data_IF_377286325158
#
_entry.id   IF_377286325158
#
_cell.length_a   1.000
_cell.length_b   1.000
_cell.length_c   1.000
_cell.angle_alpha   90.00
_cell.angle_beta   90.00
_cell.angle_gamma   90.00
#
_symmetry.space_group_name_H-M   'P 1'
#
loop_
_entity.id
_entity.type
_entity.pdbx_description
1 polymer ?
#
# COMPACT_ATOMS: atom_id res chain seq x y z
N UNK A 1 -7.84 12.98 2.19
CA UNK A 1 -7.05 11.66 3.41
C UNK A 1 -5.39 12.36 2.97
N UNK A 2 -4.85 12.05 4.12
CA UNK A 2 -3.31 12.19 4.41
C UNK A 2 -2.66 11.08 4.05
N UNK A 3 -2.14 10.13 2.72
CA UNK A 3 -1.62 9.05 2.45
C UNK A 3 -0.03 8.91 2.29
N UNK A 4 0.61 7.76 2.67
CA UNK A 4 1.57 7.57 2.87
C UNK A 4 1.94 6.54 1.88
N UNK A 5 3.13 6.70 0.69
CA UNK A 5 2.82 5.71 -0.28
C UNK A 5 4.89 5.25 -0.44
N UNK A 6 4.96 3.96 -0.15
CA UNK A 6 6.00 3.62 0.11
C UNK A 6 6.55 2.43 -1.44
N UNK A 7 7.30 2.76 -2.32
CA UNK A 7 7.58 2.40 -3.66
C UNK A 7 7.09 3.06 -4.73
N UNK A 8 7.71 3.83 -5.40
CA UNK A 8 7.55 4.80 -6.57
C UNK A 8 8.30 4.06 -7.67
N UNK A 9 8.40 2.60 -8.19
CA UNK A 9 8.46 2.55 -9.26
C UNK A 9 7.64 2.25 -10.25
N UNK A 10 7.36 1.88 -11.59
CA UNK A 10 6.32 1.51 -12.35
C UNK A 10 4.86 2.09 -12.27
N UNK A 11 4.60 0.60 -11.43
CA UNK A 11 3.08 0.94 -10.87
C UNK A 11 2.70 1.37 -10.03
N UNK A 12 3.82 1.83 -8.62
CA UNK A 12 3.41 2.52 -7.36
C UNK A 12 3.46 4.28 -7.85
N UNK A 13 4.09 4.40 -8.66
CA UNK A 13 4.20 5.93 -9.48
C UNK A 13 2.68 6.07 -9.92
N UNK A 14 2.23 5.42 -10.95
CA UNK A 14 1.39 5.32 -11.41
C UNK A 14 -0.39 5.33 -10.53
N UNK A 15 -0.03 4.93 -9.41
CA UNK A 15 -1.08 4.61 -8.55
C UNK A 15 -0.95 5.79 -7.88
N UNK A 16 0.28 6.48 -7.32
CA UNK A 16 0.55 7.72 -6.83
C UNK A 16 0.02 8.94 -7.48
N UNK A 17 0.05 9.04 -8.51
CA UNK A 17 -0.64 10.05 -9.41
C UNK A 17 -2.44 9.86 -9.27
N UNK A 18 -2.71 8.68 -9.59
CA UNK A 18 -4.46 8.13 -9.56
C UNK A 18 -4.67 9.24 -7.82
N UNK A 19 -3.96 8.92 -7.07
CA UNK A 19 -4.32 8.85 -5.50
C UNK A 19 -4.51 10.69 -5.44
N UNK A 20 -3.37 11.19 -6.10
CA UNK A 20 -3.22 12.75 -5.82
C UNK A 20 -4.11 13.40 -7.04
N UNK A 21 -4.82 13.07 -8.01
CA UNK A 21 -5.70 13.41 -8.95
C UNK A 21 -6.89 12.97 -8.24
N UNK A 22 -7.33 12.33 -7.29
CA UNK A 22 -8.38 12.24 -6.12
C UNK A 22 -8.37 12.96 -5.81
N UNK A 23 -7.28 14.12 -5.03
CA UNK A 23 -7.29 14.90 -4.16
C UNK A 23 -7.06 14.24 -2.97
N UNK A 24 -6.27 13.59 -2.59
CA UNK A 24 -5.34 13.18 -1.46
C UNK A 24 -3.86 13.74 -1.65
N UNK A 25 -3.58 14.34 -0.03
CA UNK A 25 -2.59 14.35 0.10
C UNK A 25 -1.36 13.73 0.48
N UNK A 26 -1.00 13.23 -0.34
CA UNK A 26 0.83 12.71 -0.60
C UNK A 26 1.61 12.37 0.38
N UNK A 27 2.74 11.54 1.07
CA UNK A 27 3.62 11.71 1.66
C UNK A 27 4.45 10.28 1.36
N UNK A 28 5.68 10.58 0.18
CA UNK A 28 5.92 9.29 -0.54
C UNK A 28 7.56 8.98 0.07
N UNK A 29 7.86 7.61 -0.43
CA UNK A 29 9.07 7.47 -0.28
C UNK A 29 9.82 6.40 -1.23
N UNK A 30 10.78 6.14 -1.66
CA UNK A 30 11.34 5.22 -2.45
C UNK A 30 13.26 4.92 -2.04
N UNK A 31 13.69 4.60 -2.31
CA UNK A 31 15.15 3.90 -2.11
C UNK A 31 16.00 4.92 -3.31
N UNK A 32 15.18 5.13 -4.56
CA UNK A 32 15.14 5.68 -5.47
C UNK A 32 14.68 6.73 -5.16
N UNK A 33 15.49 8.04 -4.64
CA UNK A 33 15.02 9.32 -4.56
C UNK A 33 14.94 10.10 -5.81
N UNK A 34 15.37 9.76 -6.86
CA UNK A 34 15.00 10.35 -8.62
C UNK A 34 13.40 10.10 -8.53
N UNK A 35 12.99 8.95 -8.34
CA UNK A 35 11.76 8.65 -8.90
C UNK A 35 10.34 9.90 -8.09
N UNK A 36 11.09 10.81 -7.31
CA UNK A 36 9.95 11.94 -6.45
C UNK A 36 9.37 12.86 -7.47
N UNK A 37 10.68 13.23 -8.39
CA UNK A 37 10.36 14.20 -8.79
C UNK A 37 9.37 14.41 -9.59
N UNK A 38 8.51 14.26 -10.45
CA UNK A 38 6.87 13.76 -11.11
C UNK A 38 5.79 14.13 -9.85
N UNK A 39 6.28 13.30 -8.74
CA UNK A 39 4.96 13.27 -7.62
C UNK A 39 5.24 15.13 -6.83
N UNK A 40 6.51 15.16 -6.93
CA UNK A 40 6.81 16.64 -5.91
C UNK A 40 5.75 17.67 -7.01
N UNK A 41 5.72 17.81 -8.34
CA UNK A 41 5.63 18.86 -8.80
C UNK A 41 4.09 18.53 -9.09
N UNK A 42 2.94 17.30 -8.71
CA UNK A 42 2.30 17.51 -8.20
C UNK A 42 1.62 17.52 -7.09
N UNK A 43 2.52 17.80 -5.94
CA UNK A 43 2.08 18.56 -4.76
C UNK A 43 2.40 17.28 -3.54
N UNK A 44 2.87 16.50 -4.00
CA UNK A 44 3.22 15.15 -2.92
C UNK A 44 4.43 15.37 -2.13
N UNK A 45 4.28 15.01 -0.83
CA UNK A 45 5.93 15.50 -0.59
C UNK A 45 7.01 14.37 -0.16
N UNK A 46 7.99 14.19 -0.14
CA UNK A 46 9.03 13.38 0.12
C UNK A 46 9.62 13.21 1.87
N UNK A 47 9.58 11.96 1.86
CA UNK A 47 9.94 11.96 3.71
C UNK A 47 11.16 10.78 3.67
N UNK A 48 12.53 11.17 3.60
CA UNK A 48 13.56 10.16 4.11
C UNK A 48 13.31 9.82 5.24
N UNK A 49 12.66 9.46 6.03
CA UNK A 49 11.98 8.80 7.34
C UNK A 49 10.91 8.12 7.22
N UNK A 50 10.81 6.57 7.56
CA UNK A 50 9.77 5.88 6.44
C UNK A 50 8.63 6.08 8.28
N UNK A 51 9.51 5.86 9.31
CA UNK A 51 8.46 6.30 10.84
C UNK A 51 7.63 7.60 10.53
N UNK A 52 8.35 8.47 10.19
CA UNK A 52 8.16 9.96 10.06
C UNK A 52 6.87 10.18 8.79
N UNK A 53 7.16 9.13 7.58
CA UNK A 53 6.01 8.68 6.98
C UNK A 53 4.67 8.29 7.11
N UNK A 54 4.71 7.10 8.05
CA UNK A 54 3.95 6.59 8.86
C UNK A 54 2.77 7.77 9.65
N UNK A 55 3.44 8.62 10.44
CA UNK A 55 2.86 9.11 11.41
C UNK A 55 1.98 10.43 10.79
N UNK A 56 0.98 10.28 11.41
CA UNK A 56 -0.56 10.80 10.92
C UNK A 56 -0.84 11.11 9.52
N UNK A 57 -0.66 9.37 8.57
CA UNK A 57 -1.34 9.19 7.77
C UNK A 57 -2.88 8.10 8.48
N UNK A 58 -3.69 8.46 7.70
CA UNK A 58 -4.45 7.57 7.68
C UNK A 58 -4.52 6.35 7.06
N UNK A 59 -3.68 6.48 5.96
CA UNK A 59 -3.35 5.02 5.01
C UNK A 59 -1.97 5.14 4.74
N UNK A 60 -1.37 3.74 4.43
CA UNK A 60 0.02 4.06 4.21
C UNK A 60 -0.08 2.71 3.27
N UNK A 61 0.07 2.98 1.75
CA UNK A 61 0.42 1.99 0.73
C UNK A 61 2.33 1.10 0.63
N UNK A 62 1.89 0.04 0.26
CA UNK A 62 3.32 -0.44 -0.42
C UNK A 62 3.32 -0.90 -1.45
N UNK A 63 4.11 -0.83 -2.87
CA UNK A 63 3.76 -1.50 -3.70
C UNK A 63 5.74 -1.72 -4.01
N UNK A 64 6.18 -3.09 -3.49
CA UNK A 64 7.75 -2.98 -3.55
C UNK A 64 7.96 -4.08 -4.66
N UNK A 65 9.32 -4.48 -4.73
CA UNK A 65 9.81 -5.67 -5.47
C UNK A 65 9.15 -6.98 -4.84
N UNK A 66 9.38 -7.21 -3.51
CA UNK A 66 8.78 -8.09 -3.04
C UNK A 66 8.69 -8.52 -1.66
N UNK A 67 8.32 -9.80 -0.83
CA UNK A 67 8.52 -9.89 0.58
C UNK A 67 9.45 -9.50 1.68
N UNK A 68 10.88 -9.90 1.43
CA UNK A 68 11.79 -9.31 1.94
C UNK A 68 11.81 -7.85 1.87
N UNK A 69 11.88 -6.87 1.10
CA UNK A 69 11.18 -5.41 0.95
C UNK A 69 10.42 -4.95 2.00
N UNK A 70 9.49 -5.42 1.81
CA UNK A 70 8.20 -4.88 2.77
C UNK A 70 8.21 -5.52 3.87
N UNK A 71 8.94 -6.56 4.40
CA UNK A 71 9.78 -6.74 6.09
C UNK A 71 10.36 -5.78 6.56
N UNK A 72 11.04 -5.60 5.32
CA UNK A 72 12.29 -3.85 6.19
C UNK A 72 11.53 -2.96 6.10
N UNK A 73 10.65 -2.30 4.85
CA UNK A 73 10.11 -1.27 5.14
C UNK A 73 9.24 -1.05 6.52
N UNK A 74 8.13 -2.22 6.27
CA UNK A 74 7.39 -2.23 7.58
C UNK A 74 7.86 -2.57 8.82
N UNK A 75 8.75 -3.56 9.38
CA UNK A 75 9.25 -3.81 10.47
C UNK A 75 10.51 -3.72 10.23
N UNK A 76 11.16 -3.09 10.04
CA UNK A 76 12.85 -2.75 10.19
C UNK A 76 12.67 -1.40 11.42
N UNK A 77 13.78 -1.42 11.96
CA UNK A 77 14.24 -0.44 13.35
C UNK A 77 13.48 0.84 12.82
N UNK A 78 13.41 1.52 11.70
CA UNK A 78 13.16 2.70 11.05
C UNK A 78 11.95 2.42 10.24
N UNK A 79 11.17 1.11 10.25
CA UNK A 79 10.20 0.93 9.28
C UNK A 79 8.75 1.63 9.70
N UNK A 80 8.01 1.86 8.62
CA UNK A 80 6.79 2.05 8.40
C UNK A 80 6.11 2.47 9.63
N UNK A 81 6.07 0.71 10.10
CA UNK A 81 4.74 0.78 11.44
C UNK A 81 5.04 1.60 12.95
N UNK A 82 6.53 1.68 13.01
CA UNK A 82 7.13 2.62 14.22
C UNK A 82 6.76 3.77 14.30
N UNK A 83 5.60 4.04 13.45
CA UNK A 83 5.36 5.78 13.22
C UNK A 83 3.48 5.63 13.21
N UNK A 84 3.07 4.93 12.69
CA UNK A 84 2.03 4.98 12.21
C UNK A 84 1.20 5.06 13.41
N UNK A 85 -0.11 5.56 13.31
CA UNK A 85 -1.38 6.11 14.15
C UNK A 85 -1.88 4.88 14.67
N UNK A 86 -2.62 4.44 15.47
CA UNK A 86 -3.15 3.13 15.91
C UNK A 86 -4.72 3.74 15.23
N UNK A 87 -5.70 2.82 14.74
CA UNK A 87 -6.53 2.21 13.51
C UNK A 87 -6.49 2.92 12.12
N UNK A 88 -5.14 3.42 11.60
CA UNK A 88 -4.57 3.75 10.02
C UNK A 88 -4.55 2.12 9.81
N UNK A 89 -4.90 2.34 8.30
CA UNK A 89 -4.55 1.37 7.64
C UNK A 89 -3.29 1.60 6.71
N UNK A 90 -2.86 0.12 7.02
CA UNK A 90 -1.36 -0.28 6.41
C UNK A 90 -2.54 -1.16 4.52
N UNK A 91 -2.48 -1.14 3.50
CA UNK A 91 -2.37 -1.52 2.42
C UNK A 91 -1.27 -1.99 1.65
N UNK A 92 -1.23 -3.21 1.28
CA UNK A 92 0.47 -3.61 0.58
C UNK A 92 -0.35 -4.03 -0.84
N UNK A 93 0.28 -3.64 -1.45
CA UNK A 93 0.15 -3.83 -3.08
C UNK A 93 0.73 -4.49 -4.05
N UNK A 94 2.17 -5.43 -2.82
CA UNK A 94 3.07 -6.28 -3.16
C UNK A 94 2.53 -7.27 -3.60
N UNK A 95 2.97 -7.97 -4.54
CA UNK A 95 3.15 -9.51 -4.99
C UNK A 95 3.99 -10.11 -3.68
N UNK A 96 3.16 -10.22 -2.71
CA UNK A 96 4.13 -11.28 -1.10
C UNK A 96 4.45 -12.08 -0.80
N UNK A 97 4.42 -12.57 -0.12
CA UNK A 97 3.84 -13.96 0.44
C UNK A 97 3.20 -14.36 1.64
N UNK A 98 2.88 -15.06 1.70
CA UNK A 98 1.47 -15.69 2.82
C UNK A 98 1.97 -14.96 4.01
N UNK A 99 3.35 -16.17 4.26
CA UNK A 99 4.30 -15.52 5.56
C UNK A 99 4.95 -14.22 5.68
N UNK A 100 4.83 -13.74 4.99
CA UNK A 100 5.69 -12.02 5.02
C UNK A 100 4.08 -11.69 5.85
N UNK A 101 2.88 -11.42 4.44
CA UNK A 101 1.89 -10.99 4.96
C UNK A 101 1.15 -11.55 6.64
N UNK A 102 1.43 -12.65 6.91
CA UNK A 102 0.86 -13.03 8.41
C UNK A 102 1.49 -12.21 9.52
N UNK A 103 3.25 -12.46 9.17
CA UNK A 103 4.38 -11.72 10.29
C UNK A 103 3.80 -10.08 10.47
N UNK A 104 3.65 -9.46 9.10
CA UNK A 104 3.01 -7.83 9.34
C UNK A 104 2.03 -7.64 9.69
N UNK A 105 0.72 -8.29 9.24
CA UNK A 105 -0.05 -8.21 9.98
C UNK A 105 -0.47 -8.22 11.30
N UNK A 106 0.35 -9.41 11.90
CA UNK A 106 0.47 -9.93 13.41
C UNK A 106 1.32 -8.57 14.43
N UNK A 107 2.03 -8.20 13.85
CA UNK A 107 3.33 -6.71 14.27
C UNK A 107 1.90 -5.83 13.96
N UNK A 108 1.32 -5.19 12.77
CA UNK A 108 0.22 -4.18 12.59
C UNK A 108 -0.23 -4.48 13.40
N UNK A 109 -1.34 -5.62 13.93
CA UNK A 109 -2.53 -5.64 15.08
C UNK A 109 -2.10 -5.23 16.42
N UNK A 110 -1.00 -5.46 16.65
CA UNK A 110 -0.20 -5.36 17.77
C UNK A 110 0.26 -3.78 18.31
N UNK A 111 0.49 -3.22 17.41
CA UNK A 111 0.10 -1.60 17.24
C UNK A 111 -1.19 -0.82 17.47
N UNK A 112 -2.10 -1.67 16.43
CA UNK A 112 -3.50 -1.28 16.62
C UNK A 112 -3.68 -0.64 15.08
N UNK A 113 -2.28 -0.98 14.56
CA UNK A 113 -2.48 -0.74 12.45
C UNK A 113 -3.97 -1.84 12.06
N UNK A 114 -4.31 -1.27 10.98
CA UNK A 114 -5.21 -2.69 10.30
C UNK A 114 -4.67 -2.46 9.30
N UNK A 115 -4.13 -3.94 8.65
CA UNK A 115 -3.63 -4.57 7.43
C UNK A 115 -4.82 -4.85 6.89
N UNK A 116 -4.70 -4.42 4.95
CA UNK A 116 -5.15 -5.15 3.96
C UNK A 116 -3.98 -5.81 2.79
N UNK A 117 -4.10 -6.80 2.68
CA UNK A 117 -2.92 -7.29 1.71
C UNK A 117 -3.77 -7.42 0.18
N UNK A 118 -3.56 -6.27 -0.99
CA UNK A 118 -4.41 -6.14 -1.70
C UNK A 118 -3.80 -5.96 -3.37
N UNK A 119 -2.71 -7.47 -3.17
CA UNK A 119 -1.78 -7.61 -4.94
C UNK A 119 -2.89 -7.52 -5.58
N UNK A 120 -2.03 -6.85 -7.09
CA UNK A 120 -2.87 -6.54 -7.86
C UNK A 120 -2.55 -7.01 -9.26
N UNK A 121 -3.40 -7.35 -10.52
CA UNK A 121 -3.48 -7.86 -11.98
C UNK A 121 -3.97 -6.81 -12.76
N UNK A 122 -2.80 -6.68 -14.16
CA UNK A 122 -2.52 -6.08 -14.74
C UNK A 122 -1.40 -5.36 -14.94
N UNK A 123 -0.86 -4.36 -16.27
CA UNK A 123 -0.01 -4.20 -15.90
C UNK A 123 -0.23 -2.71 -15.98
N UNK A 124 1.48 -1.79 -16.07
CA UNK A 124 1.33 -0.21 -15.92
C UNK A 124 0.24 0.86 -16.53
N UNK A 125 0.08 0.28 -17.97
CA UNK A 125 -1.18 1.02 -18.52
C UNK A 125 -2.54 0.70 -17.19
N UNK A 126 -2.82 -0.27 -17.00
CA UNK A 126 -3.85 -0.39 -16.52
C UNK A 126 -3.63 0.34 -14.76
N UNK A 127 -2.64 0.51 -14.47
CA UNK A 127 -2.52 1.52 -13.50
C UNK A 127 -2.63 3.21 -13.80
N UNK A 128 -2.23 3.17 -14.65
CA UNK A 128 -2.04 4.53 -15.40
C UNK A 128 -3.69 5.28 -15.80
N UNK A 129 -4.43 3.97 -16.03
CA UNK A 129 -6.01 4.31 -16.32
C UNK A 129 -6.91 4.00 -15.45
N UNK A 130 -6.22 3.34 -14.14
CA UNK A 130 -7.57 2.78 -12.91
C UNK A 130 -7.88 2.15 -13.08
N UNK A 131 -7.49 0.99 -14.09
CA UNK A 131 -8.16 0.12 -14.32
C UNK A 131 -7.53 -1.66 -13.55
N UNK A 132 -7.36 -1.68 -12.37
CA UNK A 132 -6.55 -3.28 -11.77
C UNK A 132 -7.22 -3.71 -11.49
N UNK A 133 -7.07 -4.70 -11.22
CA UNK A 133 -8.05 -6.03 -10.71
C UNK A 133 -7.38 -5.96 -9.70
N UNK A 134 -8.20 -6.07 -8.19
CA UNK A 134 -7.36 -6.14 -6.87
C UNK A 134 -7.99 -7.46 -6.29
N UNK A 135 -7.07 -8.35 -5.56
CA UNK A 135 -7.70 -9.04 -4.56
C UNK A 135 -7.23 -8.95 -3.29
N UNK A 136 -8.37 -8.62 -2.49
CA UNK A 136 -8.21 -7.98 -1.23
C UNK A 136 -8.39 -8.84 -0.31
N UNK A 137 -7.33 -9.53 0.77
CA UNK A 137 -7.38 -10.26 2.04
C UNK A 137 -7.45 -8.86 3.24
N UNK A 138 -8.98 -9.21 4.02
CA UNK A 138 -8.97 -8.19 4.63
C UNK A 138 -9.84 -8.94 5.82
N UNK A 139 -10.29 -8.56 6.91
CA UNK A 139 -11.69 -8.14 7.60
C UNK A 139 -12.77 -7.76 7.30
N UNK A 140 -14.01 -7.73 6.98
CA UNK A 140 -15.32 -7.37 5.92
C UNK A 140 -15.21 -6.13 6.57
N UNK A 141 -14.92 -5.52 7.92
CA UNK A 141 -15.49 -4.57 8.36
C UNK A 141 -14.15 -3.38 7.43
N UNK A 142 -13.00 -3.93 7.78
CA UNK A 142 -11.88 -3.14 6.88
C UNK A 142 -12.13 -2.99 5.54
N UNK A 143 -12.12 -4.20 4.89
CA UNK A 143 -12.35 -3.80 3.27
C UNK A 143 -13.37 -2.86 3.16
N UNK A 144 -14.63 -3.07 3.76
CA UNK A 144 -16.20 -1.77 3.12
C UNK A 144 -14.89 -0.36 3.59
N UNK A 145 -14.65 -0.14 4.48
CA UNK A 145 -13.91 0.94 5.25
C UNK A 145 -13.11 1.09 3.63
N UNK A 146 -12.23 0.74 2.95
CA UNK A 146 -11.19 0.78 2.52
C UNK A 146 -11.65 0.86 1.23
N UNK A 147 -12.63 0.36 0.54
CA UNK A 147 -13.24 0.05 -0.83
C UNK A 147 -12.98 1.63 -1.39
N UNK A 148 -13.89 2.30 -0.82
CA UNK A 148 -13.96 3.89 -1.99
C UNK A 148 -12.27 4.43 -2.11
N UNK A 149 -11.84 4.03 -1.70
CA UNK A 149 -9.86 4.12 -1.85
C UNK A 149 -9.38 3.48 -2.90
N UNK A 150 -9.68 2.10 -2.69
CA UNK A 150 -9.23 1.20 -3.79
C UNK A 150 -9.85 1.23 -4.78
N UNK A 151 -11.00 1.77 -4.68
CA UNK A 151 -11.66 1.54 -6.12
C UNK A 151 -11.18 2.47 -6.83
N UNK A 152 -10.39 3.30 -6.45
CA UNK A 152 -9.59 4.59 -7.40
C UNK A 152 -7.92 4.17 -7.97
N UNK A 153 -8.05 2.31 -8.13
CA UNK A 153 -6.69 1.93 -8.53
C UNK A 153 -7.47 0.90 -9.27
N UNK A 154 -8.83 0.40 -9.61
CA UNK A 154 -9.44 0.16 -10.59
C UNK A 154 -11.21 -0.60 -10.01
N UNK A 155 -11.38 -0.66 -10.75
CA UNK A 155 -12.96 -0.67 -11.04
C UNK A 155 -13.51 -2.47 -10.64
N UNK A 156 -12.43 -3.48 -10.47
CA UNK A 156 -12.54 -4.70 -10.07
C UNK A 156 -11.94 -5.01 -8.66
N UNK A 157 -12.54 -4.89 -7.46
CA UNK A 157 -11.66 -4.94 -6.00
C UNK A 157 -12.71 -5.63 -6.03
N UNK A 158 -12.11 -7.10 -5.20
CA UNK A 158 -12.48 -7.97 -4.82
C UNK A 158 -12.20 -8.45 -3.61
N UNK A 159 -12.84 -8.47 -2.44
CA UNK A 159 -12.73 -9.07 -1.00
C UNK A 159 -12.88 -11.17 -1.22
N UNK A 160 -11.46 -11.30 -0.60
CA UNK A 160 -11.45 -12.83 -0.89
C UNK A 160 -10.94 -13.49 0.12
N UNK A 161 -11.38 -13.18 1.58
CA UNK A 161 -10.98 -13.79 2.84
C UNK A 161 -10.43 -12.89 3.67
N UNK A 162 -9.97 -13.75 4.39
CA UNK A 162 -8.90 -12.73 5.80
C UNK A 162 -8.03 -12.06 5.29
N UNK A 163 -6.96 -11.30 6.45
CA UNK A 163 -6.08 -10.97 5.77
C UNK A 163 -4.71 -12.40 5.63
N UNK A 164 -3.68 -11.58 4.28
CA UNK A 164 -2.94 -13.30 3.52
C UNK A 164 -4.21 -14.04 2.56
N UNK A 165 -5.20 -13.58 2.37
CA UNK A 165 -6.05 -14.18 1.66
C UNK A 165 -5.42 -13.66 0.07
N UNK A 166 -5.58 -12.46 -0.17
CA UNK A 166 -5.42 -11.52 -1.44
C UNK A 166 -3.90 -12.01 -1.83
N UNK A 167 -3.24 -12.43 -1.25
CA UNK A 167 -1.62 -12.92 -1.27
C UNK A 167 -1.76 -14.27 -2.33
N UNK A 168 -2.42 -15.08 -1.04
CA UNK A 168 -2.62 -16.13 -1.36
C UNK A 168 -3.43 -16.74 -3.18
N UNK A 169 -4.25 -15.71 -3.15
CA UNK A 169 -5.27 -15.55 -4.59
C UNK A 169 -4.47 -15.18 -5.77
N UNK A 170 -3.48 -14.48 -5.39
CA UNK A 170 -2.51 -13.94 -6.19
C UNK A 170 -1.18 -14.74 -6.74
N UNK A 171 -1.11 -15.56 -5.68
CA UNK A 171 0.02 -16.31 -6.23
C UNK A 171 -0.43 -17.55 -6.91
N UNK A 172 -1.92 -18.16 -6.76
CA UNK A 172 -2.51 -19.10 -7.31
C UNK A 172 -2.38 -18.64 -8.37
N UNK A 173 -2.70 -16.99 -9.25
CA UNK A 173 -2.33 -17.29 -10.37
C UNK A 173 -1.57 -17.26 -11.46
N UNK A 174 -0.28 -17.33 -10.57
CA UNK A 174 0.87 -17.00 -11.50
C UNK A 174 1.68 -17.88 -11.66
#
# INVERSE_FOLDING_TARGET
MKIGFVGLGNMGNAIAVNLIKAGHKLVINDLARELQSNLELQGAKWCDDLARLGAGCEVVFTALPGPADVEEVMLGARGVLNGMDRGAFYIDLTTSSVATVAKVAAAAASQGVRMLDAPMTGKIKDAREASLTLHVGADAADFNACAPLLTLLGPEVLHVGPPGAGTAAKLAQA
#
